data_IF_953972117288
#
_entry.id   IF_953972117288
#
_cell.length_a   1.000
_cell.length_b   1.000
_cell.length_c   1.000
_cell.angle_alpha   90.00
_cell.angle_beta   90.00
_cell.angle_gamma   90.00
#
_symmetry.space_group_name_H-M   'P 1'
#
loop_
_entity.id
_entity.type
_entity.pdbx_description
1 polymer ?
#
# COMPACT_ATOMS: atom_id res chain seq x y z
N UNK A 1 20.51 -17.87 55.30
CA UNK A 1 20.95 -18.16 54.24
C UNK A 1 19.87 -16.85 53.52
N UNK A 2 20.79 -16.41 52.09
CA UNK A 2 20.61 -15.36 51.87
C UNK A 2 19.95 -15.64 50.33
N UNK A 3 18.65 -15.49 50.16
CA UNK A 3 18.09 -16.36 48.76
C UNK A 3 18.61 -14.98 47.91
N UNK A 4 19.46 -15.54 46.85
CA UNK A 4 19.59 -14.81 45.69
C UNK A 4 18.46 -14.91 44.95
N UNK A 5 17.23 -14.20 44.98
CA UNK A 5 16.69 -13.97 43.63
C UNK A 5 17.15 -13.61 42.54
N UNK A 6 18.07 -14.78 41.76
CA UNK A 6 18.36 -14.27 40.63
C UNK A 6 16.96 -13.37 39.52
N UNK A 7 16.94 -12.08 39.62
CA UNK A 7 16.18 -11.16 38.64
C UNK A 7 16.49 -11.68 37.55
N UNK A 8 15.28 -11.91 36.88
CA UNK A 8 15.13 -12.49 35.41
C UNK A 8 15.95 -11.44 34.42
N UNK A 9 17.23 -11.71 34.27
CA UNK A 9 17.78 -10.75 33.16
C UNK A 9 17.01 -10.33 31.85
N UNK A 10 16.28 -9.42 31.89
CA UNK A 10 15.67 -8.89 30.90
C UNK A 10 16.03 -9.02 29.79
N UNK A 11 16.40 -10.05 28.93
CA UNK A 11 16.82 -9.80 27.89
C UNK A 11 16.29 -8.79 27.16
N UNK A 12 16.48 -7.46 26.91
CA UNK A 12 16.09 -6.57 25.70
C UNK A 12 16.16 -7.38 24.84
N UNK A 13 15.29 -7.37 23.95
CA UNK A 13 15.22 -7.59 22.37
C UNK A 13 16.98 -6.78 22.13
N UNK A 14 18.07 -7.23 21.64
CA UNK A 14 19.23 -6.54 21.19
C UNK A 14 18.61 -6.27 19.65
N UNK A 15 17.59 -5.59 19.50
CA UNK A 15 16.99 -4.71 18.14
C UNK A 15 17.49 -3.35 18.61
N UNK A 16 18.53 -2.61 17.50
CA UNK A 16 18.57 -1.56 17.34
C UNK A 16 17.63 -0.31 16.80
N UNK A 17 16.19 -1.25 16.81
CA UNK A 17 15.23 -0.75 16.46
C UNK A 17 14.55 -0.01 17.72
N UNK A 18 13.81 1.27 16.88
CA UNK A 18 12.66 1.72 17.65
C UNK A 18 10.91 1.00 18.41
N UNK A 19 10.68 1.43 18.57
CA UNK A 19 9.34 0.80 18.72
C UNK A 19 8.29 0.87 17.63
N UNK A 20 7.37 -0.10 17.16
CA UNK A 20 6.44 0.29 16.33
C UNK A 20 5.35 1.26 16.94
N UNK A 21 5.05 2.03 15.83
CA UNK A 21 4.14 3.17 15.68
C UNK A 21 2.60 2.61 15.84
N UNK A 22 1.36 2.80 16.01
CA UNK A 22 0.20 1.88 16.01
C UNK A 22 0.06 2.04 14.43
N UNK A 23 -1.39 1.30 14.58
CA UNK A 23 -1.49 0.80 12.71
C UNK A 23 -2.09 1.94 12.45
N UNK A 24 -1.62 2.43 11.15
CA UNK A 24 -2.86 3.01 10.59
C UNK A 24 -4.11 3.03 10.53
N UNK A 25 -5.62 3.72 9.85
CA UNK A 25 -6.33 3.43 9.51
C UNK A 25 -6.31 2.99 7.86
N UNK A 26 -7.33 1.79 8.07
CA UNK A 26 -7.24 1.33 6.71
C UNK A 26 -7.12 2.13 5.36
N UNK A 27 -6.82 1.89 4.05
CA UNK A 27 -6.37 3.06 3.62
C UNK A 27 -8.10 2.60 2.38
N UNK A 28 -8.66 1.64 2.75
CA UNK A 28 -9.78 1.29 2.11
C UNK A 28 -10.58 0.50 3.02
N UNK A 29 -12.07 1.10 2.82
CA UNK A 29 -13.61 0.12 4.08
C UNK A 29 -14.09 -0.79 3.17
N UNK A 30 -13.76 -1.02 1.93
CA UNK A 30 -14.21 -2.31 1.75
C UNK A 30 -13.04 -2.65 0.46
N UNK A 31 -13.01 -3.91 -0.09
CA UNK A 31 -12.81 -4.17 -1.44
C UNK A 31 -11.19 -4.88 -1.04
N UNK A 32 -10.70 -4.47 0.64
CA UNK A 32 -9.13 -4.92 0.77
C UNK A 32 -8.16 -3.42 0.56
N UNK A 33 -7.91 -3.27 1.37
CA UNK A 33 -7.10 -2.16 1.91
C UNK A 33 -5.72 -2.40 2.51
N UNK A 34 -4.75 -1.87 2.90
CA UNK A 34 -3.93 -2.02 3.90
C UNK A 34 -4.09 -0.76 4.82
N UNK A 35 -3.15 -1.49 6.02
CA UNK A 35 -2.81 -0.35 7.19
C UNK A 35 -1.12 -1.32 7.12
N UNK A 36 -0.67 0.72 7.93
CA UNK A 36 0.93 0.03 8.06
C UNK A 36 1.41 0.85 9.59
N UNK A 37 2.47 0.20 9.87
CA UNK A 37 3.46 0.98 10.59
C UNK A 37 4.56 0.99 10.62
N UNK A 38 5.04 2.20 11.69
CA UNK A 38 6.04 2.37 11.15
C UNK A 38 7.14 2.42 12.40
N UNK A 39 8.73 2.33 11.91
CA UNK A 39 9.29 2.12 13.42
C UNK A 39 10.89 2.76 12.66
N UNK A 40 11.64 3.51 13.90
CA UNK A 40 12.83 3.98 13.69
C UNK A 40 13.74 3.35 14.17
N UNK A 41 15.23 3.00 13.28
CA UNK A 41 16.58 2.63 13.39
C UNK A 41 16.70 3.47 14.73
N UNK A 42 17.31 2.99 15.13
CA UNK A 42 18.18 3.93 16.80
C UNK A 42 19.30 3.54 16.54
N UNK A 43 19.95 2.78 15.85
CA UNK A 43 21.75 2.25 15.50
C UNK A 43 22.18 3.08 14.00
N UNK A 44 23.72 3.56 14.95
CA UNK A 44 24.13 4.64 13.77
C UNK A 44 24.98 3.46 12.52
N UNK A 45 24.95 2.26 12.80
CA UNK A 45 25.97 1.12 12.13
C UNK A 45 24.36 0.51 11.84
N UNK A 46 23.46 0.79 11.35
CA UNK A 46 22.04 0.12 10.42
C UNK A 46 21.12 -0.73 11.35
N UNK A 47 20.25 -1.20 10.67
CA UNK A 47 19.52 -2.15 11.67
C UNK A 47 18.75 -3.20 10.18
N UNK A 48 18.66 -4.52 10.83
CA UNK A 48 18.26 -5.26 10.08
C UNK A 48 16.73 -5.59 10.15
N UNK A 49 16.18 -5.63 8.85
CA UNK A 49 14.71 -6.17 8.73
C UNK A 49 13.84 -4.69 7.67
N UNK A 50 12.87 -4.18 8.11
CA UNK A 50 11.87 -3.50 7.34
C UNK A 50 11.64 -2.30 8.65
N UNK A 51 11.56 -0.95 8.28
CA UNK A 51 10.80 0.20 9.17
C UNK A 51 9.67 0.01 9.15
N UNK A 52 9.23 -0.38 7.82
CA UNK A 52 7.72 -0.71 7.58
C UNK A 52 7.01 -1.89 7.68
N UNK A 53 6.07 -2.22 8.46
CA UNK A 53 5.29 -3.21 8.23
C UNK A 53 4.07 -2.87 7.51
N UNK A 54 3.23 -3.79 6.51
CA UNK A 54 1.60 -3.65 6.78
C UNK A 54 0.76 -4.73 7.01
N UNK A 55 -0.20 -4.74 6.73
CA UNK A 55 -1.84 -5.87 7.10
C UNK A 55 -2.73 -5.07 5.82
N UNK A 56 -3.08 -6.32 5.51
CA UNK A 56 -4.85 -6.05 4.68
C UNK A 56 -5.46 -5.92 5.97
N UNK A 57 -6.32 -5.22 5.45
CA UNK A 57 -7.76 -4.86 6.22
C UNK A 57 -8.91 -4.02 5.28
N UNK A 58 -9.88 -4.13 5.94
CA UNK A 58 -11.37 -3.76 5.20
C UNK A 58 -11.71 -4.67 3.89
N UNK A 59 -11.73 -6.24 4.12
CA UNK A 59 -11.90 -7.22 3.52
C UNK A 59 -13.00 -7.62 3.04
N UNK A 60 -13.70 -7.49 3.78
CA UNK A 60 -15.29 -7.30 2.87
C UNK A 60 -15.68 -6.75 1.86
N UNK A 61 -16.52 -7.49 1.09
CA UNK A 61 -16.54 -6.74 -0.99
C UNK A 61 -17.63 -5.64 -0.61
N UNK A 62 -16.53 -5.05 -1.61
CA UNK A 62 -17.45 -3.79 -2.19
C UNK A 62 -18.91 -3.71 -2.88
N UNK A 63 -20.05 -2.73 -2.61
CA UNK A 63 -21.12 -2.90 -3.35
C UNK A 63 -20.86 -3.08 -4.52
N UNK A 64 -22.01 -4.03 -5.32
CA UNK A 64 -21.47 -4.03 -7.25
C UNK A 64 -21.57 -2.61 -7.66
N UNK A 65 -22.29 -1.37 -7.17
CA UNK A 65 -22.07 -0.42 -7.70
C UNK A 65 -20.81 0.55 -7.48
N UNK A 66 -20.11 -0.23 -6.86
CA UNK A 66 -18.83 0.25 -6.76
C UNK A 66 -17.87 0.28 -7.68
N UNK A 67 -17.34 1.81 -8.68
CA UNK A 67 -16.23 1.38 -9.04
C UNK A 67 -14.63 1.08 -8.43
N UNK A 68 -13.91 0.32 -9.32
CA UNK A 68 -12.58 -0.11 -8.82
C UNK A 68 -11.83 1.03 -8.16
N UNK A 69 -10.77 0.48 -7.39
CA UNK A 69 -10.16 1.85 -6.99
C UNK A 69 -9.07 2.30 -8.03
N UNK A 70 -8.35 1.52 -8.83
CA UNK A 70 -7.82 1.89 -10.16
C UNK A 70 -8.81 3.52 -10.60
N UNK A 71 -9.69 2.78 -10.68
CA UNK A 71 -10.83 3.86 -11.35
C UNK A 71 -11.07 4.76 -10.75
N UNK A 72 -11.22 4.60 -9.10
CA UNK A 72 -11.52 6.25 -8.62
C UNK A 72 -10.36 7.19 -8.22
N UNK A 73 -9.05 6.09 -8.88
CA UNK A 73 -7.74 7.28 -8.85
C UNK A 73 -7.76 8.00 -9.85
N UNK A 74 -7.71 7.46 -11.07
CA UNK A 74 -8.14 7.83 -12.18
C UNK A 74 -9.38 8.81 -12.38
N UNK A 75 -9.89 8.90 -11.81
CA UNK A 75 -11.42 9.78 -11.81
C UNK A 75 -10.67 11.34 -11.15
N UNK A 76 -9.86 10.71 -10.43
CA UNK A 76 -9.32 12.43 -9.25
C UNK A 76 -8.76 13.16 -10.82
N UNK A 77 -8.14 12.51 -11.51
CA UNK A 77 -7.43 13.87 -12.97
C UNK A 77 -8.70 14.07 -14.05
N UNK A 78 -10.43 13.90 -13.07
CA UNK A 78 -11.32 14.77 -14.47
C UNK A 78 -11.23 16.08 -14.45
N UNK A 79 -10.95 16.67 -13.59
CA UNK A 79 -11.45 17.92 -13.11
C UNK A 79 -9.86 18.79 -13.68
N UNK A 80 -8.99 17.77 -13.94
CA UNK A 80 -7.53 18.50 -14.64
C UNK A 80 -7.71 18.63 -16.01
N UNK A 81 -7.64 19.70 -17.00
CA UNK A 81 -7.27 19.83 -18.29
C UNK A 81 -6.48 19.09 -18.75
N UNK A 82 -6.74 17.93 -19.43
CA UNK A 82 -5.13 17.22 -20.36
C UNK A 82 -5.41 17.85 -21.73
N UNK A 83 -4.34 18.36 -22.16
CA UNK A 83 -4.31 18.82 -23.89
C UNK A 83 -5.26 20.19 -23.87
N UNK A 84 -5.75 21.11 -22.62
CA UNK A 84 -6.99 21.96 -22.91
C UNK A 84 -7.98 21.04 -23.22
N UNK A 85 -8.35 20.18 -22.68
CA UNK A 85 -9.67 19.46 -22.36
C UNK A 85 -10.06 18.49 -21.13
N UNK A 86 -11.05 18.61 -20.43
CA UNK A 86 -11.28 18.03 -19.63
C UNK A 86 -11.98 16.56 -20.06
N UNK A 87 -11.50 15.43 -19.53
CA UNK A 87 -12.10 14.14 -19.91
C UNK A 87 -12.00 13.30 -18.57
N UNK A 88 -13.28 11.95 -18.71
CA UNK A 88 -13.51 11.70 -18.10
C UNK A 88 -12.59 10.12 -18.13
N UNK A 89 -11.46 9.64 -16.86
CA UNK A 89 -10.61 8.65 -17.12
C UNK A 89 -11.02 7.43 -16.32
N UNK A 90 -10.86 6.54 -17.06
CA UNK A 90 -11.05 4.88 -16.32
C UNK A 90 -9.52 4.35 -16.68
N UNK A 91 -9.28 3.40 -15.88
CA UNK A 91 -8.32 2.56 -15.45
C UNK A 91 -7.61 1.51 -16.89
N UNK A 92 -6.57 1.02 -17.19
CA UNK A 92 -6.15 0.43 -18.29
C UNK A 92 -4.99 -0.56 -17.81
N UNK A 93 -5.44 -1.80 -17.95
CA UNK A 93 -3.98 -2.73 -17.34
C UNK A 93 -3.01 -2.75 -18.56
N UNK A 94 -1.98 -2.24 -17.93
CA UNK A 94 -0.71 -2.79 -18.52
C UNK A 94 0.18 -3.04 -17.64
N UNK A 95 0.56 -4.66 -17.98
CA UNK A 95 1.07 -5.44 -17.21
C UNK A 95 2.24 -5.52 -16.78
N UNK A 96 3.06 -5.13 -17.68
CA UNK A 96 4.35 -4.47 -17.83
C UNK A 96 4.94 -3.48 -16.84
N UNK A 97 3.29 -2.64 -16.10
CA UNK A 97 4.11 -1.93 -15.24
C UNK A 97 3.24 -1.94 -14.17
N UNK A 98 3.09 -2.92 -13.19
CA UNK A 98 2.17 -3.67 -12.03
C UNK A 98 1.65 -2.26 -11.40
N UNK A 99 2.01 -1.22 -10.97
CA UNK A 99 2.18 -0.19 -10.08
C UNK A 99 1.90 1.24 -10.38
N UNK A 100 2.00 1.07 -11.78
CA UNK A 100 1.61 2.63 -12.18
C UNK A 100 0.15 2.56 -12.44
N UNK A 101 -0.41 4.43 -12.55
CA UNK A 101 -1.79 4.38 -12.82
C UNK A 101 -1.31 4.92 -14.34
N UNK A 102 -2.17 4.27 -15.03
CA UNK A 102 -2.34 4.16 -16.34
C UNK A 102 -4.05 4.22 -16.91
N UNK A 103 -4.42 5.25 -17.01
CA UNK A 103 -5.46 5.98 -17.22
C UNK A 103 -5.81 6.12 -18.83
N UNK A 104 -7.39 5.90 -19.43
CA UNK A 104 -7.35 5.95 -20.66
C UNK A 104 -8.88 6.95 -20.54
N UNK A 105 -8.67 7.77 -21.98
CA UNK A 105 -10.26 8.66 -21.72
C UNK A 105 -11.26 7.63 -21.97
N UNK A 106 -12.73 8.11 -21.74
CA UNK A 106 -13.46 6.78 -21.60
C UNK A 106 -14.38 7.24 -23.27
N UNK A 107 -14.36 8.33 -23.74
CA UNK A 107 -14.61 8.76 -25.02
C UNK A 107 -14.22 8.74 -25.84
N UNK A 108 -12.76 8.13 -25.78
CA UNK A 108 -11.86 8.22 -26.30
C UNK A 108 -10.59 7.78 -26.04
N UNK A 109 -10.59 5.97 -25.74
CA UNK A 109 -9.68 4.97 -25.75
C UNK A 109 -8.61 4.96 -26.23
N UNK A 110 -7.94 5.22 -27.13
CA UNK A 110 -7.02 5.82 -27.55
C UNK A 110 -6.09 7.15 -27.23
N UNK A 111 -6.85 7.43 -26.38
CA UNK A 111 -6.26 8.71 -25.35
C UNK A 111 -5.68 7.94 -24.06
N UNK A 112 -4.30 7.47 -23.84
CA UNK A 112 -3.97 6.69 -22.63
C UNK A 112 -2.94 7.27 -22.43
N UNK A 113 -3.31 7.86 -20.89
CA UNK A 113 -1.88 8.42 -19.85
C UNK A 113 -1.69 7.99 -18.89
N UNK A 114 -0.27 8.03 -18.84
CA UNK A 114 0.10 7.63 -17.29
C UNK A 114 0.27 8.31 -16.54
N UNK A 115 -0.65 8.97 -15.32
CA UNK A 115 -0.58 9.45 -14.77
C UNK A 115 -0.21 9.88 -13.18
N UNK A 116 0.54 8.53 -13.03
CA UNK A 116 1.14 8.69 -11.81
C UNK A 116 2.21 6.80 -11.96
N UNK A 117 3.51 6.98 -11.67
CA UNK A 117 4.08 5.48 -11.58
C UNK A 117 3.80 4.36 -10.06
N UNK A 118 3.11 5.60 -9.03
CA UNK A 118 2.77 4.68 -8.45
C UNK A 118 1.49 5.08 -7.87
N UNK A 119 0.21 3.70 -7.77
CA UNK A 119 -0.93 3.79 -7.43
C UNK A 119 -0.49 4.32 -5.75
N UNK A 120 -1.63 4.28 -5.46
CA UNK A 120 -2.15 4.80 -3.74
C UNK A 120 -1.51 2.98 -3.23
N UNK A 121 -0.79 3.25 -1.96
CA UNK A 121 -0.45 1.62 -1.05
C UNK A 121 -1.98 0.99 -1.34
N UNK A 122 -1.47 -0.42 -1.16
CA UNK A 122 -2.34 -1.40 -0.99
C UNK A 122 -3.17 -1.43 -2.33
N UNK A 123 -3.16 -0.83 -3.80
CA UNK A 123 -3.96 -1.07 -4.82
C UNK A 123 -3.34 -2.54 -5.14
N UNK A 124 -4.21 -3.13 -5.62
CA UNK A 124 -3.54 -4.32 -6.36
C UNK A 124 -2.89 -4.28 -7.49
N UNK A 125 -1.45 -5.21 -7.72
CA UNK A 125 -0.85 -5.27 -9.04
C UNK A 125 -1.83 -5.59 -10.23
N UNK A 126 -1.80 -5.01 -11.15
CA UNK A 126 -2.15 -5.64 -12.96
C UNK A 126 -1.37 -6.93 -13.14
N UNK A 127 -3.02 -7.64 -13.08
CA UNK A 127 -2.45 -8.99 -13.53
C UNK A 127 -2.78 -10.32 -12.36
N UNK A 128 -2.62 -9.90 -11.42
CA UNK A 128 -2.50 -10.73 -10.13
C UNK A 128 -3.66 -9.80 -9.00
N UNK A 129 -4.23 -11.40 -8.60
CA UNK A 129 -4.92 -10.85 -6.78
C UNK A 129 -4.40 -10.90 -5.62
N UNK A 130 -3.18 -11.69 -5.90
CA UNK A 130 -2.48 -11.87 -4.84
C UNK A 130 -1.19 -10.96 -4.31
N UNK A 131 -0.97 -9.95 -5.03
CA UNK A 131 -0.22 -8.70 -4.91
C UNK A 131 -0.62 -7.39 -5.05
N UNK A 132 0.26 -6.77 -4.07
CA UNK A 132 -0.17 -5.63 -3.63
C UNK A 132 0.78 -4.42 -3.97
N UNK A 133 0.11 -3.28 -4.58
CA UNK A 133 1.56 -2.35 -4.45
C UNK A 133 2.37 -1.79 -3.53
N UNK A 134 3.19 -1.90 -3.24
CA UNK A 134 3.53 -0.35 -1.72
C UNK A 134 4.68 0.14 -2.53
N UNK A 135 4.84 1.62 -2.37
CA UNK A 135 5.80 2.98 -3.00
C UNK A 135 5.51 2.42 -4.27
N UNK A 136 4.64 2.17 -4.82
CA UNK A 136 5.52 1.69 -6.00
C UNK A 136 5.86 0.14 -6.92
N UNK A 137 6.07 -0.44 -5.68
CA UNK A 137 6.72 -1.94 -6.05
C UNK A 137 5.77 -3.08 -5.48
N UNK A 138 5.08 -4.07 -6.63
CA UNK A 138 4.81 -4.68 -6.00
C UNK A 138 5.26 -6.00 -5.73
N UNK A 139 4.26 -6.31 -4.35
CA UNK A 139 4.84 -6.94 -3.13
C UNK A 139 3.59 -8.15 -3.28
N UNK A 140 4.44 -9.74 -2.82
CA UNK A 140 3.66 -10.67 -2.66
C UNK A 140 2.98 -10.39 -0.72
N UNK A 141 1.61 -10.49 -0.74
CA UNK A 141 0.72 -10.63 0.29
C UNK A 141 1.61 -11.47 1.63
N UNK A 142 2.26 -10.29 2.35
CA UNK A 142 2.68 -11.62 3.44
C UNK A 142 1.25 -12.31 4.44
N UNK A 143 0.83 -13.43 4.59
CA UNK A 143 -0.03 -13.73 5.85
C UNK A 143 1.28 -13.12 6.64
N UNK A 144 0.91 -12.02 7.78
CA UNK A 144 1.20 -11.97 8.61
C UNK A 144 0.33 -12.94 9.72
N UNK A 145 1.26 -13.93 10.43
CA UNK A 145 0.42 -14.83 11.57
C UNK A 145 0.77 -13.73 12.68
N UNK A 146 -0.32 -13.16 13.34
CA UNK A 146 -0.48 -12.68 14.60
C UNK A 146 -1.11 -11.16 14.49
#
# INVERSE_FOLDING_TARGET
MVSIYSIPKVILPDTPWGPWSPWSVCSRTCGEGIQTRRRVCLSTDGCDGSAIAWRACGLHPCPQSAISWRDEQCAKYNNIAYHGKYQLWESVEKVDSPCSLDCQAVDQPSIVNMFSNQVEDGTRCKGSSLKLCLSGICEVRKCQFK
#
